data_IF_907145937621
#
_entry.id   IF_907145937621
#
_cell.length_a   1.000
_cell.length_b   1.000
_cell.length_c   1.000
_cell.angle_alpha   90.00
_cell.angle_beta   90.00
_cell.angle_gamma   90.00
#
_symmetry.space_group_name_H-M   'P 1'
#
loop_
_entity.id
_entity.type
_entity.pdbx_description
1 polymer ?
#
# COMPACT_ATOMS: atom_id res chain seq x y z
N UNK A 1 -1.21 -2.24 19.77
CA UNK A 1 -2.25 -2.52 19.96
C UNK A 1 -3.69 -3.25 18.93
N UNK A 2 -4.01 -1.73 18.31
CA UNK A 2 -4.60 -2.32 16.81
C UNK A 2 -4.63 -3.01 15.64
N UNK A 3 -2.78 -2.99 15.61
CA UNK A 3 -2.71 -3.71 14.00
C UNK A 3 -3.23 -5.33 14.53
N UNK A 4 -3.25 -5.98 15.53
CA UNK A 4 -2.80 -7.02 15.68
C UNK A 4 -5.04 -7.26 15.37
N UNK A 5 -5.63 -6.09 15.74
CA UNK A 5 -6.49 -6.39 15.81
C UNK A 5 -7.31 -6.00 14.05
N UNK A 6 -6.70 -5.13 13.65
CA UNK A 6 -7.23 -5.36 11.86
C UNK A 6 -6.82 -6.10 10.88
N UNK A 7 -5.86 -7.02 11.41
CA UNK A 7 -5.39 -8.55 11.00
C UNK A 7 -6.22 -9.19 11.39
N UNK A 8 -6.68 -9.03 12.63
CA UNK A 8 -7.32 -10.36 13.36
C UNK A 8 -8.83 -10.01 12.62
N UNK A 9 -9.21 -8.75 12.29
CA UNK A 9 -10.51 -8.41 11.90
C UNK A 9 -11.31 -9.05 10.06
N UNK A 10 -9.68 -8.61 9.64
CA UNK A 10 -9.61 -8.70 7.59
C UNK A 10 -9.67 -10.41 8.02
N UNK A 11 -8.81 -11.38 8.88
CA UNK A 11 -8.98 -12.54 8.49
C UNK A 11 -10.43 -13.31 8.77
N UNK A 12 -10.77 -12.82 9.83
CA UNK A 12 -12.44 -12.87 10.39
C UNK A 12 -13.65 -12.62 9.48
N UNK A 13 -13.09 -11.63 8.48
CA UNK A 13 -13.78 -11.57 6.92
C UNK A 13 -13.24 -12.41 5.93
N UNK A 14 -12.29 -12.88 5.99
CA UNK A 14 -11.82 -13.91 5.23
C UNK A 14 -12.26 -15.55 5.69
N UNK A 15 -12.34 -15.74 6.41
CA UNK A 15 -13.28 -16.54 7.41
C UNK A 15 -14.49 -16.46 6.92
N UNK A 16 -14.98 -15.63 7.52
CA UNK A 16 -16.75 -15.56 6.76
C UNK A 16 -17.36 -16.09 4.83
N UNK A 17 -15.74 -15.46 4.69
CA UNK A 17 -16.02 -15.76 3.28
C UNK A 17 -15.64 -17.20 2.65
N UNK A 18 -14.73 -17.41 3.36
CA UNK A 18 -14.66 -19.15 3.02
C UNK A 18 -16.03 -20.16 3.58
N UNK A 19 -16.48 -19.66 4.63
CA UNK A 19 -17.38 -20.21 4.81
C UNK A 19 -18.98 -20.07 4.17
N UNK A 20 -18.86 -18.69 3.72
CA UNK A 20 -19.88 -18.15 2.39
C UNK A 20 -19.81 -19.40 1.24
N UNK A 21 -18.84 -19.75 0.95
CA UNK A 21 -17.83 -20.55 -0.33
C UNK A 21 -18.33 -22.22 0.09
N UNK A 22 -18.62 -22.56 1.30
CA UNK A 22 -18.46 -23.83 1.78
C UNK A 22 -19.96 -24.20 1.64
N UNK A 23 -20.72 -23.29 1.60
CA UNK A 23 -22.25 -23.12 2.12
C UNK A 23 -22.67 -23.22 0.57
N UNK A 24 -21.89 -23.63 -0.63
CA UNK A 24 -22.43 -23.27 -1.75
C UNK A 24 -22.56 -21.77 -2.29
N UNK A 25 -22.23 -20.53 -1.87
CA UNK A 25 -22.38 -19.36 -2.39
C UNK A 25 -23.82 -19.04 -2.55
N UNK A 26 -24.33 -19.53 -0.97
CA UNK A 26 -26.05 -19.02 -1.06
C UNK A 26 -26.18 -17.62 -1.31
N UNK A 27 -27.03 -17.32 -2.22
CA UNK A 27 -26.97 -15.59 -2.14
C UNK A 27 -27.14 -14.82 -0.85
N UNK A 28 -26.16 -14.00 -0.79
CA UNK A 28 -26.26 -13.37 0.39
C UNK A 28 -27.33 -12.98 1.14
N UNK A 29 -27.96 -13.10 2.26
CA UNK A 29 -29.25 -12.60 2.60
C UNK A 29 -29.39 -11.46 2.09
N UNK A 30 -30.41 -11.56 1.42
CA UNK A 30 -31.21 -10.18 0.99
C UNK A 30 -31.15 -8.83 2.05
N UNK A 31 -30.26 -8.39 2.47
CA UNK A 31 -30.16 -7.13 2.62
C UNK A 31 -30.74 -5.96 2.13
N UNK A 32 -31.57 -5.34 2.84
CA UNK A 32 -32.49 -4.38 2.17
C UNK A 32 -31.40 -3.74 1.44
N UNK A 33 -31.40 -3.91 0.01
CA UNK A 33 -30.56 -3.17 -1.10
C UNK A 33 -30.12 -2.15 -0.06
N UNK A 34 -29.09 -2.20 -0.18
CA UNK A 34 -27.85 -0.74 0.56
C UNK A 34 -28.46 0.12 -0.53
N UNK A 35 -28.84 1.29 -0.09
CA UNK A 35 -29.12 1.88 -1.43
C UNK A 35 -27.84 2.24 -2.79
N UNK A 36 -28.55 1.95 -3.93
CA UNK A 36 -27.87 2.21 -5.05
C UNK A 36 -26.40 3.76 -4.88
N UNK A 37 -25.58 3.43 -4.09
CA UNK A 37 -24.65 4.23 -3.76
C UNK A 37 -23.53 3.83 -2.80
N UNK A 38 -23.51 2.44 -2.08
CA UNK A 38 -22.52 1.90 -1.35
C UNK A 38 -21.37 1.82 -1.82
N UNK A 39 -20.51 2.56 -3.02
CA UNK A 39 -19.14 2.46 -3.14
C UNK A 39 -19.19 4.09 -2.86
N UNK A 40 -18.46 3.79 -1.80
CA UNK A 40 -18.30 5.66 -1.37
C UNK A 40 -17.07 5.70 -2.29
N UNK A 41 -17.13 6.71 -2.82
CA UNK A 41 -15.47 7.35 -3.28
C UNK A 41 -14.34 7.65 -2.16
N UNK A 42 -13.78 6.61 -2.05
CA UNK A 42 -12.53 7.03 -1.30
C UNK A 42 -11.61 8.11 -1.32
N UNK A 43 -11.41 9.08 -0.85
CA UNK A 43 -10.98 10.28 -1.09
C UNK A 43 -9.60 10.34 0.23
N UNK A 44 -8.40 10.35 -1.29
CA UNK A 44 -7.19 10.08 -0.39
C UNK A 44 -7.42 11.51 0.83
N UNK A 45 -6.61 11.31 1.82
CA UNK A 45 -7.07 12.56 2.95
C UNK A 45 -5.08 12.07 3.39
N UNK A 46 -4.21 13.32 3.39
CA UNK A 46 -3.19 13.28 3.87
C UNK A 46 -3.12 14.36 4.59
N UNK A 47 -1.93 14.22 5.59
CA UNK A 47 -1.86 15.47 6.79
C UNK A 47 -1.21 16.72 5.63
N UNK A 48 -1.84 18.11 6.46
CA UNK A 48 -1.04 19.24 5.70
C UNK A 48 -0.01 19.06 6.07
N UNK A 49 1.06 18.41 7.47
CA UNK A 49 2.00 18.94 7.24
C UNK A 49 2.85 17.47 6.90
N UNK A 50 4.02 17.74 6.51
CA UNK A 50 5.22 16.53 6.86
C UNK A 50 5.31 15.96 7.94
N UNK A 51 5.47 14.59 8.32
CA UNK A 51 5.85 13.75 9.83
C UNK A 51 7.22 14.29 9.82
N UNK A 52 8.59 14.60 8.80
CA UNK A 52 9.22 15.15 8.48
C UNK A 52 9.62 16.10 7.66
N UNK A 53 10.11 17.21 8.19
CA UNK A 53 9.83 18.57 6.88
C UNK A 53 11.60 18.26 6.14
N UNK A 54 12.39 17.61 5.97
CA UNK A 54 13.76 17.56 5.63
C UNK A 54 13.60 15.99 6.18
N UNK A 55 13.93 15.22 5.35
CA UNK A 55 14.59 13.39 5.36
C UNK A 55 15.60 13.94 4.28
N UNK A 56 17.26 13.49 4.66
CA UNK A 56 18.27 13.50 3.52
C UNK A 56 18.16 12.35 2.67
N UNK A 57 18.57 12.44 1.41
CA UNK A 57 18.90 11.08 0.48
C UNK A 57 18.90 9.90 1.15
N UNK A 58 20.51 10.00 1.60
CA UNK A 58 21.23 9.22 2.28
C UNK A 58 20.07 8.66 3.67
N UNK A 59 19.68 8.85 4.18
CA UNK A 59 18.77 8.83 5.08
C UNK A 59 17.27 8.11 4.29
N UNK A 60 16.72 8.44 3.00
CA UNK A 60 15.89 7.73 2.39
C UNK A 60 16.51 6.24 2.09
N UNK A 61 17.55 5.75 1.77
CA UNK A 61 18.03 4.82 1.60
C UNK A 61 18.75 3.78 2.59
N UNK A 62 18.93 4.28 3.74
CA UNK A 62 19.66 4.13 4.66
C UNK A 62 17.87 3.40 5.48
N UNK A 63 17.23 4.24 6.20
CA UNK A 63 16.56 4.06 7.29
C UNK A 63 14.94 3.61 6.39
N UNK A 64 15.42 4.29 5.55
CA UNK A 64 13.48 3.74 4.32
C UNK A 64 13.80 2.54 3.82
N UNK A 65 15.22 2.39 3.03
CA UNK A 65 15.60 1.10 2.49
C UNK A 65 14.83 1.69 0.42
N UNK A 66 14.87 2.65 0.62
CA UNK A 66 14.18 3.17 -0.70
C UNK A 66 16.11 3.47 -1.52
N UNK A 67 16.71 2.32 -1.97
CA UNK A 67 17.69 1.60 -2.64
C UNK A 67 18.20 3.28 -3.77
N UNK A 68 17.42 2.32 -4.58
CA UNK A 68 17.18 3.11 -5.79
C UNK A 68 16.56 4.23 -5.70
N UNK A 69 16.46 5.22 -4.92
CA UNK A 69 15.96 6.34 -5.16
C UNK A 69 15.85 7.13 -6.37
N UNK A 70 17.06 7.69 -6.31
CA UNK A 70 17.87 8.33 -7.29
C UNK A 70 17.75 7.92 -8.60
N UNK A 71 17.70 6.88 -9.07
CA UNK A 71 17.60 6.08 -10.53
C UNK A 71 15.84 6.46 -10.89
N UNK A 72 15.05 5.82 -9.64
CA UNK A 72 13.77 5.97 -10.05
C UNK A 72 12.60 6.89 -10.05
N UNK A 73 13.75 7.95 -9.85
CA UNK A 73 13.63 9.52 -10.22
C UNK A 73 13.83 10.02 -11.41
N UNK A 74 14.16 9.30 -12.65
CA UNK A 74 14.17 9.60 -14.09
C UNK A 74 15.82 9.86 -14.24
N UNK A 75 16.43 9.15 -14.94
CA UNK A 75 18.27 9.21 -15.28
C UNK A 75 18.41 10.18 -15.52
N UNK A 76 18.07 11.65 -16.16
CA UNK A 76 18.31 12.62 -16.76
C UNK A 76 18.45 13.67 -16.70
N UNK A 77 17.72 14.17 -15.01
CA UNK A 77 17.91 14.83 -13.95
C UNK A 77 18.78 14.82 -13.07
N UNK A 78 19.75 15.38 -13.15
CA UNK A 78 20.82 15.78 -11.79
C UNK A 78 20.11 16.47 -10.55
N UNK A 79 19.53 15.87 -9.46
CA UNK A 79 19.05 16.35 -8.13
C UNK A 79 19.70 17.64 -7.65
N UNK A 80 19.38 18.32 -7.54
CA UNK A 80 19.40 19.50 -7.56
C UNK A 80 19.18 20.23 -5.63
N UNK A 81 18.83 18.55 -5.20
CA UNK A 81 18.59 18.80 -4.01
C UNK A 81 19.05 17.34 -3.21
N UNK A 82 19.32 17.93 -1.61
CA UNK A 82 19.75 16.28 -0.89
C UNK A 82 18.94 16.13 0.16
N UNK A 83 17.44 16.74 0.29
CA UNK A 83 16.36 15.82 1.19
C UNK A 83 14.91 16.85 0.80
N UNK A 84 13.70 16.05 1.02
CA UNK A 84 12.54 15.86 0.61
C UNK A 84 11.88 16.04 1.47
N UNK A 85 10.52 16.36 2.38
CA UNK A 85 9.57 16.67 2.92
C UNK A 85 9.07 15.30 3.23
N UNK A 86 9.13 14.71 4.23
CA UNK A 86 8.46 12.82 4.06
C UNK A 86 7.32 12.67 5.20
N UNK A 87 6.17 11.58 4.36
CA UNK A 87 4.99 11.67 5.32
C UNK A 87 4.81 10.17 5.47
N UNK A 88 4.42 9.87 6.84
CA UNK A 88 4.20 8.52 7.46
C UNK A 88 3.12 7.47 7.01
N UNK A 89 1.94 8.43 6.83
CA UNK A 89 0.77 7.83 6.83
C UNK A 89 0.09 8.26 5.39
N UNK A 90 -0.76 7.40 5.18
CA UNK A 90 -2.09 7.52 4.00
C UNK A 90 -3.09 7.35 4.91
N UNK A 91 -4.40 8.05 4.34
CA UNK A 91 -6.19 8.07 4.87
C UNK A 91 -6.61 8.27 3.56
N UNK A 92 -7.47 6.91 3.78
CA UNK A 92 -8.91 7.19 2.67
C UNK A 92 -9.84 7.51 3.54
N UNK A 93 -10.86 8.63 3.26
CA UNK A 93 -11.51 8.62 3.79
C UNK A 93 -13.24 8.13 3.06
N UNK A 94 -14.33 8.01 3.82
CA UNK A 94 -15.63 7.82 3.11
C UNK A 94 -16.65 9.25 3.68
N UNK A 95 -17.00 9.63 2.88
CA UNK A 95 -18.53 10.74 3.82
C UNK A 95 -19.65 9.46 4.00
N UNK A 96 -19.69 9.09 5.20
CA UNK A 96 -21.16 8.58 5.79
C UNK A 96 -22.31 9.56 5.85
N UNK A 97 -22.88 9.27 5.07
CA UNK A 97 -24.45 10.00 4.75
C UNK A 97 -25.42 9.80 5.79
N UNK A 98 -25.36 8.50 6.62
CA UNK A 98 -25.83 8.31 7.94
C UNK A 98 -26.05 8.19 9.01
N UNK A 99 -24.74 9.14 9.47
CA UNK A 99 -24.10 9.72 10.42
C UNK A 99 -25.58 10.95 11.25
N UNK A 100 -25.70 10.67 12.14
CA UNK A 100 -26.63 11.81 12.73
C UNK A 100 -25.94 13.17 13.30
N UNK A 101 -25.73 14.23 12.25
CA UNK A 101 -25.33 15.12 12.68
C UNK A 101 -24.77 15.83 11.25
N UNK A 102 -24.57 15.20 10.31
CA UNK A 102 -24.73 15.86 8.84
C UNK A 102 -23.14 14.64 8.26
N UNK A 103 -23.39 14.98 7.17
CA UNK A 103 -21.96 14.13 6.59
C UNK A 103 -20.92 14.24 7.56
N UNK A 104 -19.72 13.43 7.92
CA UNK A 104 -18.80 13.11 8.63
C UNK A 104 -17.72 12.04 7.58
N UNK A 105 -16.41 12.77 7.60
CA UNK A 105 -15.77 12.23 6.88
C UNK A 105 -15.01 11.34 8.04
N UNK A 106 -15.62 9.11 7.57
CA UNK A 106 -15.05 8.22 8.75
C UNK A 106 -13.60 7.77 7.64
N UNK A 107 -12.69 7.52 8.19
CA UNK A 107 -11.52 6.50 7.79
C UNK A 107 -11.97 5.55 7.63
N UNK A 108 -11.71 4.90 6.53
CA UNK A 108 -12.11 3.34 5.98
C UNK A 108 -10.45 2.63 5.79
N UNK A 109 -9.56 3.56 5.30
CA UNK A 109 -8.59 2.74 5.15
C UNK A 109 -7.62 3.65 5.54
N UNK A 110 -6.05 2.87 6.21
CA UNK A 110 -4.91 3.90 6.02
C UNK A 110 -3.52 2.71 5.81
N UNK A 111 -2.82 3.28 5.50
CA UNK A 111 -1.48 2.96 5.09
C UNK A 111 -0.28 3.76 5.51
N UNK A 112 0.57 2.91 6.18
CA UNK A 112 1.52 2.96 7.25
C UNK A 112 3.16 2.95 6.76
N UNK A 113 3.47 3.83 6.17
CA UNK A 113 5.37 3.88 6.01
C UNK A 113 6.28 4.57 7.15
N UNK A 114 6.72 3.92 7.51
CA UNK A 114 7.65 3.87 8.66
C UNK A 114 8.54 3.11 9.15
N UNK A 115 10.05 4.01 8.71
CA UNK A 115 11.26 3.13 9.13
C UNK A 115 11.73 2.55 10.67
N UNK A 116 12.46 1.61 10.71
CA UNK A 116 12.74 1.49 11.89
C UNK A 116 13.36 2.20 12.87
N UNK A 117 13.00 2.33 14.13
CA UNK A 117 13.87 3.04 14.91
C UNK A 117 14.41 2.22 16.08
N UNK A 118 15.45 2.79 16.43
CA UNK A 118 16.39 2.13 17.47
C UNK A 118 16.13 3.76 18.61
N UNK A 119 15.62 3.35 19.67
CA UNK A 119 15.70 4.14 20.70
C UNK A 119 16.76 3.91 21.83
N UNK A 120 17.02 5.07 21.98
CA UNK A 120 18.04 5.25 22.93
C UNK A 120 18.02 3.93 24.38
N UNK A 121 16.97 4.14 24.75
CA UNK A 121 16.73 2.83 25.82
C UNK A 121 15.91 2.14 25.23
N UNK A 122 16.10 0.88 24.63
CA UNK A 122 15.15 0.04 24.62
C UNK A 122 15.63 -0.74 23.23
N UNK A 123 14.28 -2.13 23.05
CA UNK A 123 15.06 -2.59 22.02
C UNK A 123 14.61 -1.79 20.44
N UNK A 124 15.42 -2.90 19.60
CA UNK A 124 14.67 -2.60 18.13
C UNK A 124 13.67 -2.49 17.73
N UNK A 125 12.45 -1.40 17.43
CA UNK A 125 11.40 -1.14 16.75
C UNK A 125 11.69 -1.36 15.23
N UNK A 126 11.44 -2.56 14.97
CA UNK A 126 11.02 -2.83 13.25
C UNK A 126 10.64 -1.80 12.58
N UNK A 127 10.45 -1.47 11.29
CA UNK A 127 9.89 -0.93 10.73
C UNK A 127 8.92 -1.07 10.19
N UNK A 128 7.67 -0.30 9.94
CA UNK A 128 6.59 -0.79 8.93
C UNK A 128 6.56 -0.60 7.58
N UNK A 129 6.49 -0.98 6.74
CA UNK A 129 6.06 -1.10 5.41
C UNK A 129 4.84 -1.47 4.92
N UNK A 130 3.45 -0.93 4.54
CA UNK A 130 2.04 -1.17 4.39
C UNK A 130 2.39 -1.50 3.03
N UNK A 131 1.61 -2.85 2.33
CA UNK A 131 1.24 -2.67 0.93
C UNK A 131 0.24 -2.46 0.38
N UNK A 132 0.31 -1.54 -1.03
CA UNK A 132 -1.03 -1.28 -1.37
C UNK A 132 -1.17 -1.65 -2.92
N UNK A 133 -2.24 -1.54 -3.71
CA UNK A 133 -2.66 -1.85 -4.55
C UNK A 133 -2.66 -0.36 -5.83
N UNK A 134 -1.51 -0.12 -6.57
CA UNK A 134 -1.31 0.79 -7.69
C UNK A 134 -2.16 0.46 -9.13
N UNK A 135 -2.88 1.50 -9.35
CA UNK A 135 -3.07 1.66 -10.80
C UNK A 135 -2.29 2.13 -11.60
N UNK A 136 -2.02 1.46 -12.22
CA UNK A 136 -1.16 1.81 -13.86
C UNK A 136 -1.28 2.77 -14.91
N UNK A 137 -2.77 2.90 -14.44
CA UNK A 137 -3.33 3.67 -15.45
C UNK A 137 -4.91 3.31 -16.35
N UNK A 138 -4.71 1.67 -16.62
CA UNK A 138 -5.72 1.00 -17.31
C UNK A 138 -6.34 0.14 -16.05
N UNK A 139 -6.62 0.46 -14.88
CA UNK A 139 -7.24 -0.50 -13.89
C UNK A 139 -8.59 -0.45 -14.27
N UNK A 140 -9.54 -1.14 -14.27
CA UNK A 140 -11.09 -0.83 -14.52
C UNK A 140 -11.85 -0.66 -13.14
N UNK A 141 -12.82 -0.76 -12.86
CA UNK A 141 -13.62 -0.31 -11.69
C UNK A 141 -13.88 -2.19 -10.93
N UNK A 142 -13.97 -3.27 -11.91
CA UNK A 142 -13.54 -4.74 -11.07
C UNK A 142 -12.63 -5.29 -11.41
N UNK A 143 -12.24 -6.25 -11.14
CA UNK A 143 -11.15 -7.06 -11.70
C UNK A 143 -9.56 -6.22 -11.56
N UNK A 144 -8.66 -7.33 -11.45
CA UNK A 144 -7.35 -6.56 -11.14
C UNK A 144 -6.01 -6.26 -12.38
N UNK A 145 -6.95 -6.62 -13.91
CA UNK A 145 -6.64 -5.89 -14.77
C UNK A 145 -5.63 -4.34 -14.72
N UNK A 146 -4.82 -3.94 -15.10
CA UNK A 146 -4.40 -2.55 -14.74
C UNK A 146 -4.12 -1.74 -13.35
N UNK A 147 -3.98 -3.16 -12.66
CA UNK A 147 -3.56 -2.99 -11.36
C UNK A 147 -2.49 -4.14 -10.88
N UNK A 148 -1.44 -3.33 -9.89
CA UNK A 148 -0.49 -4.14 -9.90
C UNK A 148 0.11 -3.87 -7.86
N UNK A 149 0.64 -5.37 -7.19
CA UNK A 149 0.90 -4.63 -5.88
C UNK A 149 1.94 -3.75 -5.80
N UNK A 150 1.94 -2.82 -4.51
CA UNK A 150 3.61 -2.43 -4.28
C UNK A 150 3.65 -2.10 -2.76
N UNK A 151 4.79 -2.49 -2.24
CA UNK A 151 5.46 -2.29 -1.01
C UNK A 151 5.67 -0.32 -1.13
N UNK A 152 5.30 0.05 0.23
CA UNK A 152 5.14 1.38 0.10
C UNK A 152 6.62 1.53 1.29
N UNK A 153 7.53 2.30 0.68
CA UNK A 153 9.10 2.50 1.51
C UNK A 153 8.80 4.18 1.86
N UNK A 154 8.85 4.99 0.81
CA UNK A 154 8.79 5.89 1.60
C UNK A 154 7.12 7.30 0.95
N UNK A 155 6.97 8.19 1.44
CA UNK A 155 5.95 9.20 0.84
C UNK A 155 6.45 10.59 1.19
N UNK A 156 6.64 11.24 0.13
CA UNK A 156 7.54 12.57 0.16
C UNK A 156 6.55 13.30 -1.11
N UNK A 157 7.03 14.55 -0.64
CA UNK A 157 6.62 15.96 -1.83
C UNK A 157 7.86 16.17 -2.06
N UNK A 158 7.63 17.22 -3.37
CA UNK A 158 8.52 18.20 -3.47
C UNK A 158 8.70 19.65 -3.06
N UNK A 159 9.61 20.11 -2.76
CA UNK A 159 9.27 21.36 -2.27
C UNK A 159 9.27 22.37 -3.60
N UNK A 160 8.96 23.92 -3.12
CA UNK A 160 8.27 24.85 -4.84
C UNK A 160 9.70 24.39 -5.40
N UNK A 161 11.06 24.93 -5.01
CA UNK A 161 12.27 25.60 -5.64
C UNK A 161 12.66 23.81 -6.28
N UNK A 162 12.59 22.57 -5.57
CA UNK A 162 12.64 21.61 -6.48
C UNK A 162 11.85 21.26 -7.61
N UNK A 163 10.05 21.87 -7.82
CA UNK A 163 9.29 21.76 -8.92
C UNK A 163 9.65 22.29 -9.51
N UNK A 164 10.18 23.49 -9.30
CA UNK A 164 10.98 24.58 -10.42
C UNK A 164 11.96 24.24 -10.83
N UNK A 165 13.01 23.16 -10.58
CA UNK A 165 14.36 22.61 -11.19
C UNK A 165 13.78 21.30 -11.71
N UNK A 166 13.19 20.73 -11.44
CA UNK A 166 12.70 19.13 -12.16
C UNK A 166 11.57 19.41 -13.21
N UNK A 167 10.47 20.50 -12.94
CA UNK A 167 9.36 20.33 -13.81
C UNK A 167 9.41 21.69 -15.04
N UNK A 168 9.44 21.34 -16.50
CA UNK A 168 9.09 22.75 -17.13
C UNK A 168 7.77 23.72 -16.59
N UNK A 169 8.00 24.71 -16.85
CA UNK A 169 7.22 25.99 -16.40
C UNK A 169 6.26 25.80 -17.11
N UNK A 170 4.97 25.87 -16.19
CA UNK A 170 3.31 25.28 -16.16
C UNK A 170 2.62 23.52 -16.27
N UNK A 171 3.63 23.02 -16.30
CA UNK A 171 3.74 21.90 -15.50
C UNK A 171 3.05 21.88 -13.74
N UNK A 172 1.85 21.01 -13.46
CA UNK A 172 1.31 21.25 -12.07
C UNK A 172 1.64 19.44 -11.75
N UNK A 173 2.69 19.24 -11.10
CA UNK A 173 3.19 17.70 -10.65
C UNK A 173 2.75 17.54 -9.73
N UNK A 174 2.23 15.97 -9.19
CA UNK A 174 1.17 15.18 -7.90
C UNK A 174 2.21 15.86 -6.80
N UNK A 175 1.07 16.02 -5.98
CA UNK A 175 1.49 16.59 -4.93
C UNK A 175 2.32 16.00 -4.25
N UNK A 176 1.66 14.95 -3.57
CA UNK A 176 2.32 13.82 -3.09
C UNK A 176 2.74 12.48 -3.88
N UNK A 177 3.83 12.06 -3.68
CA UNK A 177 4.41 11.05 -4.33
C UNK A 177 4.80 9.65 -3.55
N UNK A 178 5.13 8.22 -3.51
CA UNK A 178 5.48 7.47 -3.17
C UNK A 178 6.60 6.78 -3.95
N UNK A 179 7.83 6.32 -3.26
CA UNK A 179 8.93 5.53 -3.57
C UNK A 179 8.32 3.71 -3.15
N UNK A 180 7.99 3.32 -3.93
CA UNK A 180 7.75 1.53 -4.09
C UNK A 180 8.26 0.53 -4.21
N UNK A 181 8.24 -0.62 -4.12
CA UNK A 181 8.65 -1.69 -4.93
C UNK A 181 7.59 -2.64 -5.25
N UNK A 182 8.12 -2.94 -6.38
CA UNK A 182 7.05 -3.47 -7.28
C UNK A 182 6.81 -5.04 -6.68
N UNK A 183 5.71 -5.93 -6.73
CA UNK A 183 5.68 -7.18 -6.80
C UNK A 183 5.18 -7.44 -8.47
N UNK A 184 5.12 -9.09 -8.49
CA UNK A 184 4.46 -9.17 -9.94
C UNK A 184 3.49 -8.91 -10.18
N UNK A 185 3.14 -8.49 -11.31
CA UNK A 185 1.36 -8.51 -12.05
C UNK A 185 0.70 -9.95 -11.39
N UNK A 186 -0.68 -9.74 -11.51
CA UNK A 186 -1.58 -11.19 -11.34
C UNK A 186 -1.43 -11.62 -12.63
N UNK A 187 -1.74 -12.96 -12.46
CA UNK A 187 -2.29 -13.89 -13.18
C UNK A 187 -3.66 -13.67 -13.63
N UNK A 188 -3.67 -14.20 -14.76
CA UNK A 188 -5.09 -13.83 -15.38
C UNK A 188 -5.89 -14.46 -14.42
N UNK A 189 -5.99 -15.70 -14.06
CA UNK A 189 -7.28 -16.34 -13.16
C UNK A 189 -6.61 -16.23 -12.04
N UNK A 190 -7.21 -15.69 -10.66
CA UNK A 190 -7.10 -16.69 -8.88
C UNK A 190 -6.56 -18.18 -9.11
N UNK A 191 -5.67 -18.36 -7.94
CA UNK A 191 -5.66 -20.07 -7.65
C UNK A 191 -7.54 -20.26 -7.23
N UNK A 192 -7.91 -21.59 -7.83
CA UNK A 192 -8.91 -22.60 -7.89
C UNK A 192 -9.32 -22.35 -6.53
N UNK A 193 -8.83 -23.12 -5.83
CA UNK A 193 -9.18 -23.67 -4.22
C UNK A 193 -8.95 -22.79 -3.59
N UNK A 194 -9.15 -20.96 -3.47
CA UNK A 194 -9.25 -20.12 -2.18
C UNK A 194 -9.32 -18.82 -3.11
N UNK A 195 -9.21 -18.28 -4.16
CA UNK A 195 -9.58 -17.39 -5.38
C UNK A 195 -8.48 -16.21 -4.99
N UNK A 196 -7.67 -16.79 -4.42
CA UNK A 196 -6.13 -15.56 -4.05
C UNK A 196 -5.32 -15.67 -5.05
N UNK A 197 -4.96 -14.46 -5.18
CA UNK A 197 -3.49 -14.22 -6.36
C UNK A 197 -2.30 -14.45 -5.74
N UNK A 198 -1.51 -15.38 -6.58
CA UNK A 198 -0.06 -15.47 -5.75
C UNK A 198 0.80 -14.43 -6.47
N UNK A 199 1.31 -13.65 -5.82
CA UNK A 199 2.66 -12.49 -6.34
C UNK A 199 4.02 -12.90 -5.98
N UNK A 200 4.77 -12.25 -6.50
CA UNK A 200 6.33 -12.44 -5.97
C UNK A 200 7.20 -11.08 -5.75
N UNK A 201 7.73 -10.55 -5.26
CA UNK A 201 9.14 -9.88 -5.35
C UNK A 201 9.42 -9.57 -6.58
N UNK A 202 9.17 -8.59 -7.49
CA UNK A 202 9.73 -8.23 -8.91
C UNK A 202 10.75 -7.73 -8.26
N UNK A 203 12.17 -8.55 -9.19
CA UNK A 203 13.87 -8.65 -8.98
C UNK A 203 14.36 -8.89 -10.42
N UNK A 204 15.02 -8.01 -10.25
CA UNK A 204 16.15 -7.51 -11.53
C UNK A 204 17.66 -7.83 -11.19
N UNK A 205 18.37 -8.62 -11.74
CA UNK A 205 19.82 -9.04 -11.27
C UNK A 205 19.69 -9.66 -9.72
N UNK A 206 18.91 -9.83 -9.42
CA UNK A 206 18.97 -9.91 -7.59
C UNK A 206 18.33 -8.69 -6.59
N UNK A 207 18.21 -7.72 -7.55
CA UNK A 207 17.93 -6.20 -6.60
C UNK A 207 16.20 -6.29 -6.61
N UNK A 208 15.49 -5.23 -5.79
CA UNK A 208 14.50 -5.20 -5.80
C UNK A 208 13.90 -3.93 -6.69
N UNK A 209 13.51 -4.23 -7.80
CA UNK A 209 12.59 -3.15 -8.68
C UNK A 209 11.60 -2.11 -8.48
N UNK A 210 12.18 -0.76 -8.38
CA UNK A 210 11.36 0.07 -7.75
C UNK A 210 10.94 1.03 -8.66
N UNK A 211 10.23 1.93 -7.63
CA UNK A 211 10.02 3.49 -8.92
C UNK A 211 9.16 4.45 -7.89
N UNK A 212 9.44 5.34 -8.75
CA UNK A 212 8.31 6.91 -8.01
C UNK A 212 7.01 6.90 -8.53
N UNK A 213 5.78 6.71 -8.01
CA UNK A 213 4.71 6.96 -8.45
C UNK A 213 3.86 7.92 -7.94
N UNK A 214 2.76 8.69 -8.40
CA UNK A 214 1.76 9.65 -8.01
C UNK A 214 1.19 8.94 -6.71
N UNK A 215 0.98 9.73 -5.86
CA UNK A 215 -0.05 9.00 -4.67
C UNK A 215 -0.94 8.73 -5.42
N UNK A 216 -1.47 9.60 -5.90
CA UNK A 216 -3.31 9.65 -6.90
C UNK A 216 -3.50 7.80 -7.37
N UNK A 217 -2.47 6.89 -7.81
CA UNK A 217 -2.09 6.14 -8.20
C UNK A 217 -2.94 5.34 -7.30
N UNK A 218 -2.11 5.60 -6.18
CA UNK A 218 -2.55 4.41 -4.77
C UNK A 218 -3.74 4.40 -4.61
N UNK A 219 -4.53 3.17 -5.00
CA UNK A 219 -6.15 2.93 -4.29
C UNK A 219 -6.16 2.28 -3.31
N UNK A 220 -5.93 1.43 -2.52
CA UNK A 220 -6.22 0.87 -1.04
C UNK A 220 -4.83 -0.07 -0.47
N UNK A 221 -4.85 0.34 0.65
CA UNK A 221 -4.41 -1.11 1.01
C UNK A 221 -4.33 -2.66 1.00
N UNK A 222 -3.09 -3.04 0.66
CA UNK A 222 -3.62 -4.38 0.38
C UNK A 222 -2.80 -5.23 1.69
N UNK A 223 -3.23 -6.66 2.08
CA UNK A 223 -2.84 -7.63 2.98
C UNK A 223 -1.83 -8.52 2.06
N UNK A 224 -0.95 -8.92 2.49
CA UNK A 224 0.29 -10.21 1.74
C UNK A 224 -0.17 -11.26 3.46
N UNK A 225 -0.66 -12.61 2.39
CA UNK A 225 0.02 -13.26 3.36
C UNK A 225 1.20 -14.76 2.96
N UNK A 226 1.94 -15.21 4.19
CA UNK A 226 2.88 -15.68 3.65
C UNK A 226 2.57 -16.71 3.01
N UNK A 227 3.06 -17.23 2.23
CA UNK A 227 2.90 -18.90 1.84
C UNK A 227 4.30 -19.65 2.10
N UNK A 228 4.25 -20.18 2.83
CA UNK A 228 4.82 -21.35 3.50
C UNK A 228 4.96 -22.79 2.92
N UNK A 229 6.09 -23.24 2.55
CA UNK A 229 5.92 -24.78 2.81
C UNK A 229 5.54 -25.55 3.89
N UNK A 230 6.05 -26.74 4.11
CA UNK A 230 5.31 -27.46 5.48
C UNK A 230 5.86 -26.61 6.82
N UNK A 231 6.76 -26.07 7.02
CA UNK A 231 7.08 -25.38 7.88
C UNK A 231 7.22 -23.84 7.94
N UNK A 232 7.21 -23.29 8.80
CA UNK A 232 7.31 -21.57 8.88
C UNK A 232 8.76 -21.64 9.20
N UNK A 233 9.29 -20.34 9.03
CA UNK A 233 10.61 -20.18 9.23
C UNK A 233 10.56 -19.85 10.49
N UNK A 234 11.91 -20.62 11.46
CA UNK A 234 11.87 -19.93 12.44
C UNK A 234 12.29 -18.39 13.41
N UNK A 235 12.76 -18.01 12.18
CA UNK A 235 12.75 -16.79 12.28
C UNK A 235 11.65 -15.72 12.46
N UNK A 236 10.65 -16.47 12.25
CA UNK A 236 9.64 -15.73 12.14
C UNK A 236 8.90 -15.60 13.70
N UNK A 237 9.46 -15.44 14.97
CA UNK A 237 8.83 -15.30 16.36
C UNK A 237 8.47 -14.31 16.81
N UNK A 238 8.86 -12.94 16.28
CA UNK A 238 8.52 -11.69 17.16
C UNK A 238 8.46 -10.53 15.85
N UNK A 239 9.69 -10.40 15.12
CA UNK A 239 9.74 -9.49 14.08
C UNK A 239 9.28 -10.18 12.63
N UNK A 240 8.38 -8.98 11.81
CA UNK A 240 8.11 -9.04 10.57
C UNK A 240 9.47 -8.80 9.84
N UNK A 241 9.97 -10.38 8.75
CA UNK A 241 10.72 -10.24 8.28
C UNK A 241 10.14 -9.34 6.76
N UNK A 242 9.69 -8.39 6.96
CA UNK A 242 9.19 -7.69 4.97
C UNK A 242 10.65 -8.11 4.21
N UNK A 243 11.72 -7.77 4.48
CA UNK A 243 12.84 -8.40 3.70
C UNK A 243 13.34 -9.49 3.44
N UNK A 244 12.46 -10.84 3.80
CA UNK A 244 13.38 -12.40 3.93
C UNK A 244 12.34 -13.24 2.85
N UNK A 245 11.27 -12.61 2.56
CA UNK A 245 10.52 -13.74 2.18
C UNK A 245 10.33 -13.89 0.05
N UNK A 246 10.89 -14.89 -0.22
CA UNK A 246 11.10 -15.19 -1.57
C UNK A 246 9.50 -15.22 -2.09
N UNK A 247 8.79 -15.41 -1.54
CA UNK A 247 7.18 -15.84 -2.26
C UNK A 247 6.08 -15.14 -1.17
N UNK A 248 5.40 -14.61 -1.84
CA UNK A 248 4.10 -13.55 -0.66
C UNK A 248 2.74 -13.99 -1.12
N UNK A 249 2.21 -14.54 -1.01
CA UNK A 249 0.41 -15.26 -1.84
C UNK A 249 -0.73 -14.74 -1.16
N UNK A 250 -1.55 -13.71 -1.73
CA UNK A 250 -3.18 -13.35 -0.96
C UNK A 250 -2.83 -12.02 -1.52
N UNK A 251 -3.46 -11.43 -2.12
CA UNK A 251 -4.20 -10.20 -2.07
C UNK A 251 -5.74 -10.49 -1.24
N UNK A 252 -6.17 -10.03 -0.24
CA UNK A 252 -7.46 -10.11 -0.49
C UNK A 252 -8.26 -9.06 -1.20
N UNK A 253 -8.99 -8.77 -2.22
CA UNK A 253 -9.68 -7.98 -3.06
C UNK A 253 -11.25 -8.49 -3.09
N UNK A 254 -11.99 -8.09 -2.04
CA UNK A 254 -13.30 -7.35 -2.56
C UNK A 254 -13.67 -6.55 -3.67
N UNK A 255 -13.09 -7.40 -4.92
CA UNK A 255 -13.88 -6.65 -6.17
C UNK A 255 -14.79 -7.80 -6.01
N UNK A 256 -15.78 -7.45 -6.60
CA UNK A 256 -17.06 -8.34 -6.51
C UNK A 256 -16.32 -8.93 -8.03
N UNK A 257 -16.48 -9.95 -7.84
CA UNK A 257 -16.53 -10.83 -9.31
C UNK A 257 -17.85 -10.78 -9.97
N UNK A 258 -18.59 -10.58 -10.54
CA UNK A 258 -20.02 -10.54 -10.98
C UNK A 258 -20.29 -12.00 -11.73
#
# INVERSE_FOLDING_TARGET
MTLWLECKEKIFCHEKYIQWRLDGCPPPPVMEPLPPGIIYEQRLKMTENPTHRSVRINQLVSDYGATFFLEAQSSTIALAFNSVPVFHKIKYTTEDPYTDGGPSDSVVDAIHVQPGKMPKNGNEVAGRFDTALVNDGSGKMTGVDGYCVVQIRAIFSFKPRQIQALFSPGLSPPKHLAYVEWFSAFSAEPEPNHLMYKINRSLKHGDRIASIVPLGNICRSVHLLPKFGPVAPPEWTNARPSSLIPYLTVIFMLLCSD
#
